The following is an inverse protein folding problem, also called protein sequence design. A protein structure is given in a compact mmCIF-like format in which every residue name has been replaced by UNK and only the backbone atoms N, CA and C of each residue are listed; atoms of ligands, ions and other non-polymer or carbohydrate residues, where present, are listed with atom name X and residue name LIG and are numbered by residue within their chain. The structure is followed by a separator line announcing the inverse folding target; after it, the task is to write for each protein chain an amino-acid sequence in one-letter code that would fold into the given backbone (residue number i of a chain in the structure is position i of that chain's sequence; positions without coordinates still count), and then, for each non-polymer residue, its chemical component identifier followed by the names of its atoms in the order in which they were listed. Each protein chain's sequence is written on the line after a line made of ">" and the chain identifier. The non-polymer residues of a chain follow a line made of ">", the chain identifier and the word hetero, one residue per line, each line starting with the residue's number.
data_IF_424996181605
#
_entry.id   IF_424996181605
#
_cell.length_a   1.000
_cell.length_b   1.000
_cell.length_c   1.000
_cell.angle_alpha   90.00
_cell.angle_beta   90.00
_cell.angle_gamma   90.00
#
_symmetry.space_group_name_H-M   'P 1'
#
loop_
_entity.id
_entity.type
_entity.pdbx_description
1 polymer ?
#
# COMPACT_ATOMS: atom_id res chain seq x y z
N UNK A 1 31.80 53.67 61.29
CA UNK A 1 32.45 53.89 62.36
C UNK A 1 32.33 52.87 63.63
N UNK A 2 32.12 51.67 63.32
CA UNK A 2 32.93 50.45 64.40
C UNK A 2 34.26 50.63 64.63
N UNK A 3 35.24 50.32 63.19
CA UNK A 3 36.19 50.46 63.23
C UNK A 3 37.03 51.51 64.33
N UNK A 4 36.42 52.64 64.10
CA UNK A 4 37.15 53.83 65.17
C UNK A 4 37.19 53.67 66.36
N UNK A 5 35.72 53.11 66.20
CA UNK A 5 35.37 52.65 68.19
C UNK A 5 36.68 51.98 68.66
N UNK A 6 36.92 51.08 67.80
CA UNK A 6 37.62 49.76 68.62
C UNK A 6 38.88 50.26 68.27
N UNK A 7 39.71 51.46 67.60
CA UNK A 7 41.22 51.55 67.68
C UNK A 7 40.98 52.46 68.65
N UNK A 8 39.98 52.99 69.14
CA UNK A 8 40.01 53.98 70.27
C UNK A 8 40.28 53.64 72.01
N UNK A 9 39.18 51.94 71.83
CA UNK A 9 39.34 51.40 72.68
C UNK A 9 40.51 50.44 73.33
N UNK A 10 41.46 50.19 72.25
CA UNK A 10 42.54 49.64 72.37
C UNK A 10 43.36 50.84 72.81
N UNK A 11 43.16 52.12 72.08
CA UNK A 11 44.36 52.90 72.76
C UNK A 11 44.18 53.68 74.23
N UNK A 12 42.50 53.56 74.81
CA UNK A 12 42.59 53.20 75.85
C UNK A 12 43.34 52.81 76.88
N UNK A 13 43.08 50.83 76.71
CA UNK A 13 43.28 50.04 77.04
C UNK A 13 44.98 49.72 77.26
N UNK A 14 45.65 49.94 75.93
CA UNK A 14 46.65 50.42 76.37
C UNK A 14 47.50 51.80 76.94
N UNK A 15 47.06 52.42 77.13
CA UNK A 15 47.15 53.78 78.29
C UNK A 15 46.89 53.36 79.50
N UNK A 16 45.89 52.69 79.54
CA UNK A 16 45.66 52.27 81.37
C UNK A 16 46.64 51.58 81.83
N UNK A 17 46.89 50.29 80.93
CA UNK A 17 48.36 48.85 81.12
C UNK A 17 48.98 50.03 81.38
N UNK A 18 49.59 51.04 80.55
CA UNK A 18 50.85 51.73 80.74
C UNK A 18 50.95 52.31 81.63
N UNK A 19 49.65 52.93 82.15
CA UNK A 19 49.47 53.88 83.47
C UNK A 19 49.65 52.85 85.24
N UNK A 20 49.06 51.96 84.91
CA UNK A 20 49.46 50.84 85.74
C UNK A 20 50.41 50.00 85.98
N UNK A 21 51.60 50.16 85.07
CA UNK A 21 53.01 49.51 84.91
C UNK A 21 53.92 50.21 85.77
N UNK A 22 53.40 52.12 85.02
CA UNK A 22 54.19 52.84 85.97
C UNK A 22 54.09 53.10 87.54
N UNK A 23 52.60 52.74 88.23
CA UNK A 23 52.52 52.82 89.19
C UNK A 23 52.63 51.76 90.28
N UNK A 24 52.90 50.60 89.79
CA UNK A 24 52.96 49.60 90.55
C UNK A 24 54.26 48.40 90.56
N UNK A 25 55.09 48.78 91.29
CA UNK A 25 56.46 47.64 91.09
C UNK A 25 55.73 46.33 90.92
N UNK A 26 55.10 45.53 90.60
CA UNK A 26 54.78 44.43 90.05
C UNK A 26 55.07 43.57 89.06
N UNK A 27 56.08 43.15 88.60
CA UNK A 27 56.47 41.92 88.11
C UNK A 27 56.09 40.80 87.44
N UNK A 28 54.68 40.69 87.10
CA UNK A 28 53.51 39.33 86.80
C UNK A 28 53.21 39.59 85.42
N UNK A 29 52.98 40.15 84.80
CA UNK A 29 52.37 40.61 83.37
C UNK A 29 52.97 40.66 82.23
N UNK A 30 54.88 39.84 82.37
CA UNK A 30 55.05 40.01 80.89
C UNK A 30 54.93 38.79 79.63
N UNK A 31 54.54 37.27 80.62
CA UNK A 31 53.49 36.43 79.74
C UNK A 31 52.63 36.55 78.68
N UNK A 32 51.74 37.70 79.74
CA UNK A 32 50.34 38.05 79.21
C UNK A 32 50.64 39.46 78.22
N UNK A 33 51.60 40.20 78.19
CA UNK A 33 51.73 41.43 77.24
C UNK A 33 52.18 40.65 76.07
N UNK A 34 53.20 39.35 75.81
CA UNK A 34 53.62 38.70 75.03
C UNK A 34 52.92 38.09 74.03
N UNK A 35 51.85 37.57 74.73
CA UNK A 35 50.55 36.30 74.17
C UNK A 35 49.68 37.68 73.68
N UNK A 36 49.31 38.90 74.00
CA UNK A 36 48.06 39.85 73.84
C UNK A 36 49.27 40.69 72.34
N UNK A 37 50.12 40.76 72.00
CA UNK A 37 51.10 41.09 71.30
C UNK A 37 50.89 40.27 69.51
N UNK A 38 51.70 39.12 70.29
CA UNK A 38 50.80 38.01 68.85
C UNK A 38 49.49 37.46 68.87
N UNK A 39 48.30 37.76 69.60
CA UNK A 39 47.59 37.95 69.08
C UNK A 39 46.54 39.05 68.36
N UNK A 40 47.29 40.04 68.52
CA UNK A 40 47.28 41.61 67.64
C UNK A 40 47.68 41.86 66.62
N UNK A 41 48.96 41.00 66.03
CA UNK A 41 49.08 40.40 64.86
C UNK A 41 48.69 39.81 64.22
N UNK A 42 48.14 38.81 64.93
CA UNK A 42 47.31 37.59 64.05
C UNK A 42 46.05 38.66 63.24
N UNK A 43 45.31 38.89 64.30
CA UNK A 43 44.17 40.04 63.89
C UNK A 43 44.46 40.94 62.90
N UNK A 44 44.71 41.15 63.11
CA UNK A 44 46.03 42.23 61.73
C UNK A 44 46.44 41.44 60.35
N UNK A 45 46.71 40.56 60.38
CA UNK A 45 47.08 39.70 59.39
C UNK A 45 46.00 39.06 58.52
N UNK A 46 44.30 38.90 59.93
CA UNK A 46 43.60 38.47 58.99
C UNK A 46 42.48 39.14 58.50
N UNK A 47 42.69 40.50 59.01
CA UNK A 47 42.19 42.10 58.56
C UNK A 47 42.88 42.16 57.52
N UNK A 48 43.82 41.79 57.31
CA UNK A 48 44.49 42.38 55.97
C UNK A 48 43.88 40.89 54.91
N UNK A 49 43.98 39.75 55.23
CA UNK A 49 43.48 38.88 54.40
C UNK A 49 42.24 38.71 53.87
N UNK A 50 41.44 39.34 54.93
CA UNK A 50 39.71 39.57 54.74
C UNK A 50 39.50 41.17 53.82
N UNK A 51 40.47 41.74 53.52
CA UNK A 51 40.07 43.18 53.26
C UNK A 51 40.72 42.82 51.43
N UNK A 52 41.57 41.89 51.66
CA UNK A 52 42.03 40.96 50.16
C UNK A 52 40.98 40.16 49.67
N UNK A 53 40.15 39.86 50.15
CA UNK A 53 39.46 38.36 49.75
C UNK A 53 38.45 39.72 49.79
N UNK A 54 38.28 40.50 49.98
CA UNK A 54 36.83 41.39 49.96
C UNK A 54 37.23 41.90 48.33
N UNK A 55 38.29 42.72 47.89
CA UNK A 55 38.89 43.29 47.24
C UNK A 55 39.03 42.43 45.76
N UNK A 56 39.07 40.86 46.03
CA UNK A 56 39.48 40.13 45.05
C UNK A 56 37.60 39.73 44.56
N UNK A 57 36.92 39.57 45.68
CA UNK A 57 35.46 39.25 45.58
C UNK A 57 34.75 40.43 44.61
N UNK A 58 35.13 41.79 44.96
CA UNK A 58 34.75 42.91 44.11
C UNK A 58 35.23 42.93 42.58
N UNK A 59 36.24 42.90 42.62
CA UNK A 59 36.81 42.59 41.32
C UNK A 59 36.35 41.33 40.50
N UNK A 60 35.63 40.21 40.95
CA UNK A 60 35.28 39.21 40.20
C UNK A 60 34.02 39.43 39.74
N UNK A 61 33.27 40.55 41.23
CA UNK A 61 32.06 40.91 40.37
C UNK A 61 31.98 41.85 39.25
N UNK A 62 32.44 43.13 39.13
CA UNK A 62 33.21 43.93 38.57
C UNK A 62 32.95 43.18 37.11
N UNK A 63 33.61 42.39 36.46
CA UNK A 63 34.25 41.45 35.24
C UNK A 63 33.03 40.54 35.15
N UNK A 64 32.33 39.80 35.93
CA UNK A 64 30.88 39.17 35.69
C UNK A 64 29.58 40.29 35.44
N UNK A 65 29.64 41.25 36.06
CA UNK A 65 28.60 42.12 35.54
C UNK A 65 28.98 42.95 34.22
N UNK A 66 30.27 42.96 33.47
CA UNK A 66 31.09 43.19 32.30
C UNK A 66 30.45 42.23 31.41
N UNK A 67 30.62 40.75 31.73
CA UNK A 67 30.39 39.29 31.09
C UNK A 67 28.92 40.44 30.56
N UNK A 68 27.82 39.98 31.32
CA UNK A 68 26.84 39.75 31.65
C UNK A 68 26.44 40.50 30.60
N UNK A 69 26.81 42.24 30.49
CA UNK A 69 26.27 43.50 29.99
C UNK A 69 26.28 42.99 28.42
N UNK A 70 27.84 42.26 27.80
CA UNK A 70 28.55 41.72 26.92
C UNK A 70 27.38 41.14 26.70
N UNK A 71 26.67 40.12 26.89
CA UNK A 71 26.13 38.90 26.73
C UNK A 71 24.85 39.83 26.28
N UNK A 72 23.83 40.62 27.30
CA UNK A 72 22.62 41.05 26.74
C UNK A 72 22.79 41.44 25.89
N UNK A 73 23.97 42.42 25.24
CA UNK A 73 24.54 43.13 23.71
C UNK A 73 24.26 42.33 22.43
N UNK A 74 24.79 40.81 22.82
CA UNK A 74 24.48 40.35 21.42
C UNK A 74 23.32 39.02 21.83
N UNK A 75 22.81 39.41 22.50
CA UNK A 75 21.55 38.62 22.53
C UNK A 75 20.59 38.99 22.01
N UNK A 76 20.28 40.32 22.11
CA UNK A 76 19.54 41.39 21.13
C UNK A 76 20.34 41.58 19.74
N UNK A 77 21.23 41.64 19.08
CA UNK A 77 22.04 41.12 17.92
C UNK A 77 21.27 39.89 17.71
N UNK A 78 21.55 39.11 18.45
CA UNK A 78 21.10 37.62 17.52
C UNK A 78 19.44 37.28 17.32
N UNK A 79 18.61 38.04 18.37
CA UNK A 79 17.49 37.97 18.05
C UNK A 79 17.21 38.97 16.82
N UNK A 80 17.47 40.36 16.45
CA UNK A 80 17.40 40.87 15.31
C UNK A 80 17.52 39.89 14.19
N UNK A 81 18.90 39.77 14.12
CA UNK A 81 19.28 38.32 12.72
C UNK A 81 18.35 37.65 12.78
N UNK A 82 17.60 36.72 13.60
CA UNK A 82 16.80 35.87 13.79
C UNK A 82 15.43 36.23 12.72
N UNK A 83 15.04 37.46 13.56
CA UNK A 83 13.82 38.18 12.85
C UNK A 83 13.92 38.70 11.40
N UNK A 84 14.90 39.41 10.78
CA UNK A 84 15.42 38.93 9.86
C UNK A 84 15.31 37.92 8.72
N UNK A 85 16.14 36.89 9.49
CA UNK A 85 16.18 35.95 8.78
C UNK A 85 14.89 34.62 8.61
N UNK A 86 13.77 34.77 9.48
CA UNK A 86 12.24 34.50 9.37
C UNK A 86 11.39 35.39 8.60
N UNK A 87 11.67 36.87 8.40
CA UNK A 87 11.08 37.50 7.20
C UNK A 87 11.33 37.01 5.91
N UNK A 88 13.24 37.16 5.48
CA UNK A 88 13.69 36.30 4.47
C UNK A 88 13.09 35.08 3.96
N UNK A 89 13.38 34.46 4.91
CA UNK A 89 12.05 32.75 4.76
C UNK A 89 10.93 33.32 4.18
N UNK A 90 10.18 33.84 4.93
CA UNK A 90 8.49 34.37 4.58
C UNK A 90 8.37 34.67 3.31
N UNK A 91 8.94 35.67 2.66
CA UNK A 91 9.33 36.30 1.31
C UNK A 91 9.84 35.25 0.53
N UNK A 92 10.69 34.43 0.89
CA UNK A 92 11.13 33.17 -0.36
C UNK A 92 10.09 32.38 -0.82
N UNK A 93 9.23 32.11 0.38
CA UNK A 93 7.83 31.19 0.49
C UNK A 93 7.25 31.70 0.03
N UNK A 94 6.44 32.47 -0.31
CA UNK A 94 5.55 33.16 -0.83
C UNK A 94 5.80 33.89 -2.05
N UNK A 95 7.13 33.98 -2.67
CA UNK A 95 7.34 33.84 -4.01
C UNK A 95 7.30 32.55 -4.83
N UNK A 96 7.82 31.65 -4.31
CA UNK A 96 7.57 29.86 -4.29
C UNK A 96 6.29 29.36 -4.27
N UNK A 97 5.50 29.77 -3.55
CA UNK A 97 3.88 29.66 -3.55
C UNK A 97 3.25 30.49 -4.96
N UNK A 98 3.99 31.55 -5.40
CA UNK A 98 3.18 32.24 -6.29
C UNK A 98 3.68 31.45 -7.82
N UNK A 99 5.21 30.85 -8.02
CA UNK A 99 5.86 30.23 -8.60
C UNK A 99 4.63 28.52 -8.89
N UNK A 100 4.73 28.37 -7.96
CA UNK A 100 4.14 26.84 -7.98
C UNK A 100 2.56 27.14 -8.46
N UNK A 101 2.10 28.16 -8.34
CA UNK A 101 0.39 28.58 -8.45
C UNK A 101 0.72 28.73 -10.30
N UNK A 102 1.66 29.26 -10.53
CA UNK A 102 1.87 29.71 -11.91
C UNK A 102 2.28 28.28 -12.80
N UNK A 103 3.36 27.47 -12.63
CA UNK A 103 2.96 26.28 -12.93
C UNK A 103 2.04 25.42 -13.28
N UNK A 104 1.19 25.29 -11.68
CA UNK A 104 0.24 24.46 -12.47
C UNK A 104 -0.47 24.86 -13.17
N UNK A 105 -1.29 26.54 -13.43
CA UNK A 105 -1.66 26.72 -14.23
C UNK A 105 -1.41 25.81 -15.90
N UNK A 106 -0.16 26.83 -16.18
CA UNK A 106 0.75 26.28 -17.29
C UNK A 106 0.42 24.54 -17.47
N UNK A 107 0.73 23.94 -16.47
CA UNK A 107 0.70 22.39 -16.75
C UNK A 107 -1.50 22.46 -17.41
N UNK A 108 -2.19 22.67 -16.34
CA UNK A 108 -3.69 22.64 -16.84
C UNK A 108 -4.00 23.04 -18.06
N UNK A 109 -3.48 24.34 -18.74
CA UNK A 109 -3.02 24.49 -20.14
C UNK A 109 -3.03 23.42 -21.04
N UNK A 110 -1.57 23.10 -20.65
CA UNK A 110 -0.81 21.70 -21.48
C UNK A 110 -1.59 20.75 -21.52
N UNK A 111 -2.32 20.15 -20.49
CA UNK A 111 -2.98 19.37 -20.21
C UNK A 111 -4.52 19.22 -20.91
N UNK A 112 -4.95 20.63 -21.06
CA UNK A 112 -6.26 20.88 -21.80
C UNK A 112 -5.59 20.63 -23.35
N UNK A 113 -4.67 21.40 -23.84
CA UNK A 113 -4.17 21.53 -25.43
C UNK A 113 -4.01 19.96 -25.42
N UNK A 114 -3.20 19.39 -24.83
CA UNK A 114 -3.15 17.99 -25.02
C UNK A 114 -3.94 17.22 -25.05
N UNK A 115 -5.33 17.27 -24.48
CA UNK A 115 -6.69 16.65 -24.30
C UNK A 115 -7.38 16.96 -25.67
N UNK A 116 -7.11 18.62 -26.54
CA UNK A 116 -7.56 18.91 -27.55
C UNK A 116 -6.63 17.80 -28.52
N UNK A 117 -5.67 17.72 -28.76
CA UNK A 117 -4.70 17.45 -29.63
C UNK A 117 -5.02 16.00 -29.45
N UNK A 118 -5.38 15.15 -28.47
CA UNK A 118 -5.68 13.71 -28.62
C UNK A 118 -7.13 14.05 -29.20
N UNK A 119 -7.97 14.81 -28.92
CA UNK A 119 -9.45 14.30 -29.59
C UNK A 119 -9.30 14.90 -31.06
N UNK A 120 -8.17 15.67 -31.66
CA UNK A 120 -8.20 16.02 -32.73
C UNK A 120 -7.34 14.67 -33.79
N UNK A 121 -6.02 14.29 -32.85
CA UNK A 121 -5.35 13.33 -33.85
C UNK A 121 -5.85 11.55 -33.32
N UNK A 122 -6.99 11.80 -32.57
CA UNK A 122 -7.79 10.75 -32.18
C UNK A 122 -9.12 10.71 -33.66
N UNK A 123 -9.39 11.88 -33.89
CA UNK A 123 -10.24 11.30 -34.83
C UNK A 123 -9.87 11.42 -36.28
N UNK A 124 -8.77 12.16 -36.50
CA UNK A 124 -7.95 11.97 -37.92
C UNK A 124 -7.33 10.61 -38.17
N UNK A 125 -6.46 10.11 -37.20
CA UNK A 125 -5.90 8.38 -37.35
C UNK A 125 -7.18 7.57 -36.66
N UNK A 126 -8.54 7.57 -36.23
CA UNK A 126 -9.71 6.90 -36.33
C UNK A 126 -10.26 6.24 -37.54
N UNK A 127 -10.36 7.66 -38.54
CA UNK A 127 -11.05 6.87 -39.98
C UNK A 127 -10.65 6.82 -40.88
N UNK A 128 -8.69 6.50 -40.71
CA UNK A 128 -7.86 5.98 -41.60
C UNK A 128 -7.58 4.73 -41.38
N UNK A 129 -7.46 4.28 -39.82
CA UNK A 129 -7.03 3.16 -39.28
C UNK A 129 -8.09 2.31 -38.76
N UNK A 130 -9.61 2.74 -38.35
CA UNK A 130 -10.51 1.77 -38.73
C UNK A 130 -10.88 1.16 -39.68
N UNK A 131 -10.66 1.68 -41.00
CA UNK A 131 -11.15 1.57 -42.23
C UNK A 131 -10.02 0.11 -42.58
N UNK A 132 -8.58 -0.01 -42.52
CA UNK A 132 -7.95 -0.88 -42.63
C UNK A 132 -8.02 -1.93 -41.81
N UNK A 133 -8.23 -1.16 -40.44
CA UNK A 133 -8.34 -2.54 -39.78
C UNK A 133 -9.50 -3.24 -39.69
N UNK A 134 -10.14 -3.02 -40.03
CA UNK A 134 -11.74 -3.27 -40.27
C UNK A 134 -11.63 -4.39 -41.41
N UNK A 135 -10.93 -4.14 -42.53
CA UNK A 135 -10.62 -5.13 -44.07
C UNK A 135 -9.56 -5.91 -43.58
N UNK A 136 -8.35 -5.69 -42.95
CA UNK A 136 -7.70 -6.54 -42.35
C UNK A 136 -8.07 -7.32 -41.49
N UNK A 137 -8.83 -7.84 -40.62
CA UNK A 137 -9.23 -7.70 -39.89
C UNK A 137 -10.42 -8.64 -40.26
N UNK A 138 -11.70 -8.68 -41.11
CA UNK A 138 -11.96 -9.27 -41.60
C UNK A 138 -11.43 -10.26 -42.92
N UNK A 139 -10.19 -9.72 -43.35
CA UNK A 139 -9.39 -11.15 -44.40
C UNK A 139 -9.01 -11.86 -43.03
N UNK A 140 -8.25 -11.41 -42.15
CA UNK A 140 -7.86 -12.22 -40.63
C UNK A 140 -9.16 -13.49 -40.60
N UNK A 141 -10.27 -13.04 -39.98
CA UNK A 141 -11.26 -13.51 -39.90
C UNK A 141 -11.75 -14.96 -41.07
N UNK A 142 -11.93 -14.35 -42.18
CA UNK A 142 -11.79 -15.08 -42.86
C UNK A 142 -10.85 -15.90 -43.78
N UNK A 143 -9.41 -15.69 -43.60
CA UNK A 143 -8.30 -16.53 -43.87
C UNK A 143 -8.22 -17.77 -42.95
N UNK A 144 -8.67 -16.81 -41.65
CA UNK A 144 -8.90 -18.35 -40.82
C UNK A 144 -10.06 -19.09 -40.88
N UNK A 145 -11.10 -18.76 -41.75
CA UNK A 145 -12.42 -19.71 -41.71
C UNK A 145 -12.09 -20.76 -42.70
N UNK A 146 -10.88 -20.63 -43.14
CA UNK A 146 -10.79 -22.29 -43.95
C UNK A 146 -10.30 -23.28 -43.28
N UNK A 147 -10.16 -23.18 -41.53
CA UNK A 147 -9.53 -23.62 -40.24
C UNK A 147 -11.15 -23.46 -39.79
N UNK A 148 -12.00 -24.12 -40.50
CA UNK A 148 -13.33 -24.73 -39.41
C UNK A 148 -13.31 -24.13 -38.20
N UNK A 149 -14.17 -23.43 -37.80
CA UNK A 149 -15.11 -23.18 -36.29
C UNK A 149 -16.33 -23.01 -36.58
N UNK A 150 -16.88 -23.56 -36.74
CA UNK A 150 -18.45 -23.91 -37.23
C UNK A 150 -19.49 -23.09 -36.70
N UNK A 151 -19.05 -22.32 -35.41
CA UNK A 151 -19.45 -21.22 -34.55
C UNK A 151 -19.43 -20.26 -33.90
N UNK A 152 -18.25 -19.08 -34.66
CA UNK A 152 -18.39 -18.30 -34.57
C UNK A 152 -18.81 -17.07 -35.53
N UNK A 153 -19.63 -15.93 -34.98
CA UNK A 153 -20.54 -14.95 -35.90
C UNK A 153 -20.00 -13.53 -35.95
N UNK A 154 -19.52 -13.05 -37.38
CA UNK A 154 -19.72 -11.68 -37.32
C UNK A 154 -20.88 -11.08 -37.50
N UNK A 155 -20.91 -9.80 -36.06
CA UNK A 155 -22.41 -9.18 -36.28
C UNK A 155 -21.91 -7.81 -36.69
N UNK A 156 -22.80 -7.18 -37.12
CA UNK A 156 -22.62 -5.71 -38.12
C UNK A 156 -22.89 -4.87 -36.78
N UNK A 157 -22.54 -3.54 -36.94
CA UNK A 157 -22.76 -2.65 -36.13
C UNK A 157 -24.43 -1.99 -35.43
N UNK A 158 -25.26 -2.49 -36.10
CA UNK A 158 -26.50 -2.26 -36.11
C UNK A 158 -27.09 -3.40 -34.85
N UNK A 159 -26.47 -4.28 -35.91
CA UNK A 159 -27.30 -5.59 -35.07
C UNK A 159 -26.83 -5.40 -33.36
N UNK A 160 -25.84 -4.98 -33.09
CA UNK A 160 -25.37 -4.60 -31.56
C UNK A 160 -26.10 -3.15 -30.97
N UNK A 161 -26.36 -2.30 -31.82
CA UNK A 161 -27.10 -1.29 -31.06
C UNK A 161 -28.65 -1.51 -31.31
N UNK A 162 -28.83 -2.34 -31.73
CA UNK A 162 -30.49 -2.95 -31.73
C UNK A 162 -30.80 -3.99 -30.74
N UNK A 163 -29.65 -4.77 -30.35
CA UNK A 163 -29.57 -5.25 -29.13
C UNK A 163 -29.93 -5.38 -27.93
N UNK A 164 -29.04 -3.62 -27.95
CA UNK A 164 -28.70 -3.02 -26.27
C UNK A 164 -30.22 -2.24 -25.93
N UNK A 165 -30.51 -2.46 -24.94
CA UNK A 165 -31.99 -1.91 -24.13
C UNK A 165 -31.36 -0.18 -23.93
N UNK A 166 -32.18 0.43 -24.60
CA UNK A 166 -32.03 2.13 -24.71
C UNK A 166 -31.86 2.59 -23.11
N UNK A 167 -32.72 2.26 -22.07
CA UNK A 167 -32.34 2.31 -21.13
C UNK A 167 -31.27 2.50 -20.18
N UNK A 168 -30.21 1.04 -20.93
CA UNK A 168 -29.03 1.03 -20.19
C UNK A 168 -29.41 0.43 -19.09
N UNK A 169 -29.89 -0.23 -18.79
CA UNK A 169 -30.88 -0.77 -17.27
C UNK A 169 -29.73 -2.07 -16.95
N UNK A 170 -29.88 -2.96 -18.59
CA UNK A 170 -29.24 -4.44 -18.22
C UNK A 170 -27.85 -4.49 -18.61
N UNK A 171 -27.08 -3.79 -17.54
CA UNK A 171 -25.70 -3.61 -17.43
C UNK A 171 -25.10 -5.10 -16.54
N UNK A 172 -25.05 -6.01 -17.04
CA UNK A 172 -24.34 -7.13 -16.68
C UNK A 172 -23.21 -7.09 -15.64
N UNK A 173 -21.99 -6.30 -16.06
CA UNK A 173 -21.31 -5.81 -14.80
C UNK A 173 -20.83 -4.40 -15.73
N UNK A 174 -19.78 -3.82 -15.29
CA UNK A 174 -18.59 -2.73 -15.34
C UNK A 174 -17.48 -3.17 -14.85
N UNK A 175 -16.13 -4.52 -15.95
CA UNK A 175 -15.11 -4.32 -15.79
C UNK A 175 -14.06 -2.85 -15.69
N UNK A 176 -12.84 -3.22 -16.31
CA UNK A 176 -11.59 -2.19 -16.60
C UNK A 176 -11.69 -1.75 -17.77
N UNK A 177 -12.37 -2.89 -18.58
CA UNK A 177 -11.76 -3.49 -20.13
C UNK A 177 -13.20 -2.96 -20.94
N UNK A 178 -14.79 -2.69 -20.25
CA UNK A 178 -15.47 -2.65 -20.31
C UNK A 178 -17.12 -2.67 -19.81
N UNK A 179 -18.04 -2.66 -20.86
CA UNK A 179 -18.95 -2.97 -19.91
C UNK A 179 -19.98 -4.26 -20.95
N UNK A 180 -20.37 -4.85 -19.81
CA UNK A 180 -21.22 -6.16 -20.26
C UNK A 180 -22.75 -6.23 -20.29
N UNK A 181 -23.42 -6.38 -21.28
CA UNK A 181 -24.92 -6.51 -21.18
C UNK A 181 -24.99 -7.63 -21.65
N UNK A 182 -26.58 -8.05 -20.61
CA UNK A 182 -27.68 -8.98 -21.13
C UNK A 182 -28.08 -8.51 -22.83
N UNK A 183 -27.94 -9.13 -23.85
CA UNK A 183 -28.69 -8.84 -24.95
C UNK A 183 -29.44 -10.30 -25.80
N UNK A 184 -29.99 -9.86 -26.59
CA UNK A 184 -30.11 -11.08 -27.62
C UNK A 184 -30.23 -10.47 -28.77
N UNK A 185 -29.09 -10.42 -29.66
CA UNK A 185 -29.07 -10.44 -30.80
C UNK A 185 -29.58 -11.69 -31.86
N UNK A 186 -30.27 -11.56 -32.81
CA UNK A 186 -31.08 -12.59 -33.79
C UNK A 186 -31.79 -13.43 -32.91
N UNK A 187 -32.45 -12.91 -31.72
CA UNK A 187 -33.38 -13.54 -30.84
C UNK A 187 -32.58 -15.16 -30.02
N UNK A 188 -31.19 -14.46 -29.30
CA UNK A 188 -30.25 -15.80 -29.01
C UNK A 188 -29.73 -14.51 -27.85
N UNK A 189 -30.63 -14.98 -26.68
CA UNK A 189 -29.39 -14.51 -25.35
C UNK A 189 -28.23 -14.62 -25.49
N UNK A 190 -27.16 -13.62 -25.28
CA UNK A 190 -25.85 -13.67 -25.05
C UNK A 190 -25.82 -12.94 -23.95
N UNK A 191 -24.14 -12.94 -23.26
CA UNK A 191 -23.09 -12.06 -22.72
C UNK A 191 -22.75 -10.73 -23.55
N UNK A 192 -22.84 -9.78 -23.85
CA UNK A 192 -22.14 -8.89 -25.00
C UNK A 192 -21.14 -7.56 -24.06
N UNK A 193 -20.11 -7.59 -24.14
CA UNK A 193 -18.81 -7.16 -23.43
C UNK A 193 -18.33 -6.10 -25.11
N UNK A 194 -18.98 -4.54 -24.54
CA UNK A 194 -18.44 -4.09 -25.22
C UNK A 194 -17.35 -3.15 -24.43
N UNK A 195 -15.84 -3.03 -25.18
CA UNK A 195 -14.74 -2.74 -25.19
C UNK A 195 -14.33 -1.27 -25.02
N UNK A 196 -14.10 -0.24 -24.28
CA UNK A 196 -13.95 0.55 -24.41
C UNK A 196 -12.93 1.14 -25.95
N UNK A 197 -13.33 1.82 -26.94
CA UNK A 197 -13.00 2.65 -28.26
C UNK A 197 -12.26 3.35 -27.95
N UNK A 198 -12.26 4.08 -27.09
CA UNK A 198 -11.36 5.48 -26.42
C UNK A 198 -10.03 4.72 -26.24
N UNK A 199 -9.55 3.61 -26.10
CA UNK A 199 -8.73 3.38 -25.45
C UNK A 199 -7.67 2.73 -26.17
N UNK A 200 -6.07 2.95 -26.53
CA UNK A 200 -5.41 2.06 -27.22
C UNK A 200 -5.63 0.16 -27.17
N UNK A 201 -5.68 0.43 -25.29
CA UNK A 201 -5.82 -0.96 -24.55
C UNK A 201 -7.06 -1.98 -24.96
N UNK A 202 -8.60 -1.47 -25.46
CA UNK A 202 -9.71 -1.84 -26.01
C UNK A 202 -9.38 -2.46 -27.54
N UNK A 203 -8.42 -2.11 -27.97
CA UNK A 203 -8.21 -2.87 -29.03
C UNK A 203 -7.27 -3.83 -29.45
N UNK A 204 -6.52 -3.82 -28.23
CA UNK A 204 -5.83 -4.88 -27.83
C UNK A 204 -5.82 -6.19 -27.82
N UNK A 205 -6.64 -5.60 -26.36
CA UNK A 205 -7.61 -7.09 -25.78
C UNK A 205 -8.91 -7.66 -26.44
N UNK A 206 -9.51 -6.78 -27.53
CA UNK A 206 -10.36 -7.49 -28.55
C UNK A 206 -9.38 -8.29 -29.28
N UNK A 207 -8.87 -8.14 -30.17
CA UNK A 207 -7.77 -8.69 -31.23
C UNK A 207 -7.22 -10.01 -30.33
N UNK A 208 -7.10 -10.08 -28.90
CA UNK A 208 -6.35 -11.21 -28.12
C UNK A 208 -7.41 -12.03 -27.64
N UNK A 209 -8.28 -11.41 -26.99
CA UNK A 209 -10.17 -12.58 -27.09
C UNK A 209 -10.58 -13.22 -27.95
N UNK A 210 -10.47 -12.47 -29.38
CA UNK A 210 -11.09 -13.14 -30.23
C UNK A 210 -9.53 -14.13 -30.93
N UNK A 211 -8.23 -14.13 -30.80
CA UNK A 211 -7.17 -14.91 -31.11
C UNK A 211 -7.49 -15.79 -30.47
N UNK A 212 -7.49 -15.69 -29.51
CA UNK A 212 -7.48 -16.84 -27.99
C UNK A 212 -8.59 -17.84 -28.18
N UNK A 213 -10.03 -17.30 -27.77
CA UNK A 213 -11.01 -18.06 -28.16
C UNK A 213 -11.55 -18.75 -29.12
N UNK A 214 -11.25 -18.24 -30.22
CA UNK A 214 -11.47 -18.80 -31.76
C UNK A 214 -11.08 -20.07 -31.79
N UNK A 215 -9.80 -20.45 -31.22
CA UNK A 215 -8.91 -21.22 -30.86
C UNK A 215 -9.21 -22.44 -30.20
N UNK A 216 -9.87 -22.31 -28.69
CA UNK A 216 -10.17 -22.61 -27.61
C UNK A 216 -11.14 -23.25 -27.17
N UNK A 217 -11.55 -24.42 -27.19
CA UNK A 217 -13.38 -24.66 -26.67
C UNK A 217 -12.60 -25.94 -25.61
N UNK A 218 -13.26 -25.56 -24.57
CA UNK A 218 -13.29 -26.66 -23.44
C UNK A 218 -14.87 -26.37 -22.21
N UNK A 219 -15.08 -27.25 -21.48
CA UNK A 219 -16.30 -26.98 -20.84
C UNK A 219 -16.21 -26.44 -19.84
N UNK A 220 -14.87 -25.50 -18.95
CA UNK A 220 -14.33 -24.69 -18.22
C UNK A 220 -14.38 -23.37 -18.99
N UNK A 221 -14.02 -23.58 -19.98
CA UNK A 221 -13.79 -21.83 -20.46
C UNK A 221 -15.05 -21.49 -21.30
N UNK A 222 -15.92 -20.28 -21.05
CA UNK A 222 -16.57 -19.18 -21.72
C UNK A 222 -16.16 -19.25 -23.10
N UNK A 223 -17.28 -19.56 -23.76
CA UNK A 223 -17.46 -19.60 -25.57
C UNK A 223 -17.65 -18.52 -25.74
N UNK A 224 -17.11 -17.83 -26.95
CA UNK A 224 -16.94 -17.13 -28.04
C UNK A 224 -18.08 -17.04 -28.80
N UNK A 225 -19.18 -16.60 -28.58
CA UNK A 225 -19.80 -17.20 -29.86
C UNK A 225 -19.88 -16.27 -31.23
N UNK A 226 -19.28 -15.05 -31.08
CA UNK A 226 -18.83 -14.04 -32.36
C UNK A 226 -18.35 -12.39 -31.93
N UNK A 227 -18.32 -11.73 -32.41
CA UNK A 227 -17.35 -10.44 -32.44
C UNK A 227 -17.73 -9.36 -33.58
N UNK A 228 -18.09 -8.05 -33.12
CA UNK A 228 -18.79 -7.37 -33.85
C UNK A 228 -17.32 -6.03 -33.74
N UNK A 229 -16.36 -6.12 -34.60
CA UNK A 229 -15.33 -4.92 -35.16
C UNK A 229 -15.42 -3.65 -34.94
N UNK A 230 -16.18 -3.33 -36.16
CA UNK A 230 -16.48 -1.97 -35.81
C UNK A 230 -17.35 -1.52 -34.51
N UNK A 231 -17.96 -2.92 -33.61
CA UNK A 231 -18.15 -1.59 -31.93
C UNK A 231 -17.04 -2.17 -30.82
N UNK A 232 -15.91 -3.28 -31.44
CA UNK A 232 -15.26 -3.94 -30.68
C UNK A 232 -16.04 -4.41 -29.16
N UNK A 233 -17.35 -5.28 -30.16
CA UNK A 233 -18.02 -5.94 -29.38
C UNK A 233 -17.95 -7.18 -28.92
N UNK A 234 -18.22 -8.26 -28.22
CA UNK A 234 -17.67 -9.79 -28.37
C UNK A 234 -18.76 -10.39 -27.78
N UNK A 235 -19.36 -11.10 -27.94
CA UNK A 235 -20.78 -11.88 -27.86
C UNK A 235 -20.31 -13.28 -27.16
N UNK A 236 -20.70 -13.67 -26.20
CA UNK A 236 -20.37 -14.67 -25.15
C UNK A 236 -21.59 -15.26 -25.06
N UNK A 237 -21.45 -16.64 -24.56
CA UNK A 237 -22.93 -17.49 -24.00
C UNK A 237 -23.19 -16.73 -22.49
N UNK A 238 -24.23 -16.58 -22.63
CA UNK A 238 -24.99 -16.35 -21.36
C UNK A 238 -24.68 -16.92 -20.19
N UNK A 239 -24.03 -16.65 -19.14
CA UNK A 239 -23.94 -17.43 -17.78
C UNK A 239 -25.32 -16.91 -16.90
N UNK A 240 -26.44 -17.58 -16.73
CA UNK A 240 -27.63 -17.01 -15.74
C UNK A 240 -26.93 -17.15 -14.59
N UNK A 241 -25.57 -17.97 -14.22
CA UNK A 241 -25.04 -17.62 -12.27
C UNK A 241 -24.39 -16.41 -11.91
N UNK A 242 -24.07 -15.16 -13.19
CA UNK A 242 -23.51 -14.29 -12.93
C UNK A 242 -21.88 -15.16 -12.82
N UNK A 243 -20.89 -13.91 -12.17
CA UNK A 243 -19.99 -13.97 -11.63
C UNK A 243 -19.64 -15.02 -9.81
N UNK A 244 -18.45 -15.44 -9.81
CA UNK A 244 -18.48 -15.63 -8.44
C UNK A 244 -18.33 -15.19 -7.54
N UNK A 245 -18.21 -13.76 -7.32
CA UNK A 245 -18.40 -12.52 -6.86
C UNK A 245 -19.60 -12.16 -6.32
N UNK A 246 -20.65 -12.79 -7.26
CA UNK A 246 -22.38 -13.04 -7.24
C UNK A 246 -22.58 -13.95 -6.59
N UNK A 247 -22.08 -14.99 -6.54
CA UNK A 247 -22.35 -16.08 -6.02
C UNK A 247 -21.92 -16.21 -4.16
N UNK A 248 -21.03 -15.76 -4.32
CA UNK A 248 -20.47 -15.73 -2.59
C UNK A 248 -21.00 -14.20 -2.04
N UNK A 249 -21.39 -13.51 -2.45
CA UNK A 249 -22.28 -12.65 -1.84
C UNK A 249 -23.30 -13.03 -1.11
N UNK A 250 -23.67 -12.31 -0.12
CA UNK A 250 -24.20 -12.45 1.39
C UNK A 250 -26.05 -11.78 0.60
N UNK A 251 -25.97 -10.61 -0.49
CA UNK A 251 -27.44 -10.64 -1.19
C UNK A 251 -27.51 -11.98 -1.57
N UNK A 252 -29.59 -12.00 -1.21
CA UNK A 252 -30.27 -12.98 -1.74
C UNK A 252 -30.06 -12.35 -3.07
N UNK A 253 -30.08 -13.52 -4.24
CA UNK A 253 -30.47 -13.36 -5.67
C UNK A 253 -32.06 -12.99 -5.80
N UNK A 254 -32.39 -12.58 -6.61
CA UNK A 254 -34.03 -12.13 -6.71
C UNK A 254 -34.12 -13.41 -7.53
N UNK A 255 -33.40 -13.86 -8.32
CA UNK A 255 -34.18 -15.11 -9.36
C UNK A 255 -33.54 -16.51 -8.53
N UNK A 256 -34.28 -17.31 -8.38
CA UNK A 256 -33.74 -19.02 -7.42
C UNK A 256 -33.63 -19.27 -8.73
N UNK A 257 -32.52 -19.60 -8.57
CA UNK A 257 -31.81 -20.59 -9.64
C UNK A 257 -31.74 -21.97 -8.84
N UNK A 258 -32.20 -23.32 -9.03
CA UNK A 258 -31.80 -24.66 -8.67
C UNK A 258 -30.83 -24.41 -8.50
N UNK A 259 -29.81 -24.93 -7.65
CA UNK A 259 -28.29 -25.65 -7.01
C UNK A 259 -28.53 -26.81 -8.24
N UNK A 260 -29.35 -27.38 -9.30
CA UNK A 260 -29.48 -29.06 -9.56
C UNK A 260 -29.05 -28.67 -10.94
N UNK A 261 -29.56 -27.08 -12.03
CA UNK A 261 -28.53 -27.24 -13.32
C UNK A 261 -27.41 -27.03 -12.80
N UNK A 262 -26.53 -27.72 -12.62
CA UNK A 262 -24.77 -28.21 -13.01
C UNK A 262 -24.15 -26.75 -13.24
N UNK A 263 -23.82 -26.43 -11.71
CA UNK A 263 -23.00 -25.52 -11.72
C UNK A 263 -21.78 -25.67 -12.16
N UNK A 264 -21.26 -25.43 -13.47
CA UNK A 264 -19.70 -25.43 -14.07
C UNK A 264 -19.52 -24.13 -14.00
N UNK A 265 -18.17 -24.30 -13.13
CA UNK A 265 -16.96 -22.79 -13.66
C UNK A 265 -17.12 -22.74 -14.78
N UNK A 266 -16.78 -21.33 -15.35
CA UNK A 266 -16.36 -20.89 -16.63
C UNK A 266 -15.23 -20.15 -16.21
N UNK A 267 -13.71 -19.96 -17.01
CA UNK A 267 -13.23 -18.58 -16.81
C UNK A 267 -13.28 -18.15 -18.69
N UNK A 268 -13.36 -16.94 -18.13
CA UNK A 268 -13.81 -15.69 -19.28
C UNK A 268 -12.45 -14.89 -19.16
N UNK A 269 -12.51 -13.27 -19.91
CA UNK A 269 -11.42 -12.38 -19.87
C UNK A 269 -9.92 -12.81 -20.26
N UNK A 270 -9.97 -13.12 -21.21
CA UNK A 270 -8.92 -13.50 -22.28
C UNK A 270 -7.99 -11.93 -22.44
N UNK A 271 -8.44 -11.08 -22.56
CA UNK A 271 -7.58 -9.42 -22.89
C UNK A 271 -6.29 -9.47 -22.67
N UNK A 272 -5.80 -9.90 -21.61
CA UNK A 272 -4.50 -9.61 -21.24
C UNK A 272 -3.95 -11.15 -21.30
N UNK A 273 -4.68 -12.32 -21.80
CA UNK A 273 -4.13 -13.58 -21.55
C UNK A 273 -2.85 -13.76 -22.78
N UNK A 274 -1.84 -13.75 -22.44
CA UNK A 274 -0.54 -14.88 -23.61
C UNK A 274 -0.43 -15.68 -24.36
N UNK A 275 -0.44 -15.51 -25.47
CA UNK A 275 -0.03 -17.39 -25.66
C UNK A 275 1.51 -17.11 -25.90
N UNK A 276 2.25 -18.35 -25.05
CA UNK A 276 3.45 -18.00 -24.49
C UNK A 276 3.87 -19.08 -26.03
N UNK A 277 5.04 -18.94 -26.62
CA UNK A 277 5.86 -19.77 -27.25
C UNK A 277 6.41 -20.81 -26.76
N UNK A 278 5.96 -22.39 -26.81
CA UNK A 278 6.66 -23.19 -25.87
C UNK A 278 8.13 -23.22 -26.94
N UNK A 279 9.26 -22.75 -27.05
CA UNK A 279 10.49 -22.91 -27.57
C UNK A 279 10.90 -23.81 -27.02
N UNK A 280 11.64 -25.16 -27.65
CA UNK A 280 12.23 -26.83 -27.08
C UNK A 280 13.48 -26.31 -26.29
N UNK A 281 14.24 -24.75 -26.22
CA UNK A 281 15.33 -24.60 -25.89
C UNK A 281 14.96 -24.24 -24.32
N UNK A 282 16.27 -25.09 -24.29
CA UNK A 282 16.19 -25.02 -22.19
C UNK A 282 15.76 -23.70 -21.60
N UNK A 283 15.48 -22.61 -22.13
CA UNK A 283 15.62 -21.60 -20.92
C UNK A 283 14.33 -21.32 -21.02
N UNK A 284 13.64 -21.50 -19.69
CA UNK A 284 12.16 -20.86 -19.53
C UNK A 284 12.00 -19.16 -20.02
N UNK A 285 11.53 -18.82 -20.82
CA UNK A 285 11.55 -18.14 -21.98
C UNK A 285 10.88 -16.59 -20.51
N UNK A 286 11.60 -15.82 -19.53
CA UNK A 286 11.52 -14.94 -19.12
C UNK A 286 10.90 -13.92 -19.46
N UNK A 287 9.58 -13.97 -20.22
CA UNK A 287 8.70 -12.88 -20.45
C UNK A 287 8.15 -11.89 -19.24
N UNK A 288 8.63 -11.00 -19.25
CA UNK A 288 9.08 -9.96 -18.57
C UNK A 288 8.06 -8.86 -19.34
N UNK A 289 7.14 -8.38 -18.23
CA UNK A 289 5.88 -7.43 -18.75
C UNK A 289 6.37 -5.95 -18.20
N UNK A 290 6.51 -5.35 -19.11
CA UNK A 290 6.82 -3.84 -19.12
C UNK A 290 5.42 -2.76 -17.94
N UNK A 291 4.89 -3.29 -17.53
CA UNK A 291 3.18 -2.86 -17.07
C UNK A 291 2.12 -4.13 -16.53
N UNK A 292 2.82 -4.94 -15.38
CA UNK A 292 1.87 -5.87 -14.76
C UNK A 292 0.38 -5.43 -14.94
N UNK A 293 -1.05 -5.95 -15.21
CA UNK A 293 -2.43 -5.60 -15.41
C UNK A 293 -2.94 -6.90 -14.67
N UNK A 294 -3.67 -6.80 -13.50
CA UNK A 294 -4.73 -8.00 -13.84
C UNK A 294 -5.47 -7.30 -12.78
N UNK A 295 -6.66 -8.06 -11.78
CA UNK A 295 -7.30 -7.67 -11.27
C UNK A 295 -6.79 -7.89 -9.37
N UNK A 296 -6.76 -6.59 -8.69
CA UNK A 296 -5.87 -6.87 -7.55
C UNK A 296 -5.55 -7.61 -6.27
N UNK A 297 -6.97 -7.81 -5.88
CA UNK A 297 -6.75 -9.01 -4.80
C UNK A 297 -6.36 -10.54 -5.38
N UNK A 298 -6.55 -10.33 -6.68
CA UNK A 298 -5.43 -11.82 -7.06
C UNK A 298 -3.97 -11.89 -8.00
N UNK A 299 -3.75 -10.37 -7.77
CA UNK A 299 -2.47 -9.98 -8.71
C UNK A 299 -1.43 -10.48 -7.91
N UNK A 300 -0.47 -11.39 -8.15
CA UNK A 300 0.83 -11.69 -7.71
C UNK A 300 1.80 -10.81 -7.37
N UNK A 301 2.08 -10.88 -6.27
CA UNK A 301 2.80 -9.80 -5.63
C UNK A 301 4.45 -9.60 -6.58
N UNK A 302 4.74 -11.02 -6.86
CA UNK A 302 6.50 -11.26 -7.21
C UNK A 302 6.22 -10.52 -9.00
N UNK A 303 5.02 -10.93 -9.75
CA UNK A 303 4.67 -10.24 -11.09
C UNK A 303 4.46 -9.18 -10.98
N UNK A 304 3.99 -8.23 -9.74
CA UNK A 304 3.90 -7.04 -10.04
C UNK A 304 5.10 -6.32 -9.95
N UNK A 305 5.68 -6.82 -8.91
CA UNK A 305 7.05 -6.13 -8.51
C UNK A 305 8.45 -6.07 -10.09
N UNK A 306 7.83 -7.67 -9.90
CA UNK A 306 9.42 -8.20 -11.26
C UNK A 306 8.97 -7.96 -12.89
N UNK A 307 7.63 -8.07 -13.07
CA UNK A 307 6.78 -7.92 -14.46
C UNK A 307 7.46 -9.67 -14.99
N UNK A 308 7.75 -10.63 -14.52
CA UNK A 308 8.13 -11.83 -14.70
C UNK A 308 6.78 -12.64 -14.56
N UNK A 309 6.17 -13.51 -15.87
CA UNK A 309 4.93 -13.96 -16.20
C UNK A 309 5.09 -15.33 -15.56
N UNK A 310 5.30 -15.60 -14.52
CA UNK A 310 5.56 -17.42 -13.85
C UNK A 310 4.87 -18.02 -12.87
N UNK A 311 4.03 -19.05 -12.97
CA UNK A 311 3.04 -19.07 -11.57
C UNK A 311 2.55 -18.13 -11.30
N UNK A 312 1.73 -16.60 -11.63
CA UNK A 312 1.03 -15.97 -10.99
C UNK A 312 -0.19 -16.60 -11.40
N UNK A 313 -0.80 -17.40 -12.05
CA UNK A 313 -2.05 -17.85 -12.06
C UNK A 313 -2.53 -18.90 -11.03
N UNK A 314 -1.35 -19.73 -10.55
CA UNK A 314 -1.13 -20.28 -9.67
C UNK A 314 -1.64 -19.45 -8.29
N UNK A 315 -0.87 -18.52 -8.01
CA UNK A 315 -1.29 -17.22 -6.89
C UNK A 315 -2.83 -17.12 -6.94
N UNK A 316 -3.31 -17.17 -7.97
CA UNK A 316 -4.55 -16.21 -8.07
C UNK A 316 -5.44 -17.66 -8.18
N UNK A 317 -5.15 -18.57 -7.85
CA UNK A 317 -5.69 -19.64 -7.94
C UNK A 317 -6.01 -20.37 -6.67
N UNK A 318 -4.84 -19.51 -5.87
CA UNK A 318 -4.40 -19.82 -4.69
C UNK A 318 -5.78 -19.04 -3.66
N UNK A 319 -5.81 -17.65 -4.27
CA UNK A 319 -6.57 -17.00 -3.26
C UNK A 319 -8.28 -17.16 -3.38
N UNK A 320 -8.65 -17.58 -4.68
CA UNK A 320 -9.78 -18.30 -4.91
C UNK A 320 -10.34 -19.97 -4.13
N UNK A 321 -9.47 -20.37 -3.89
CA UNK A 321 -9.35 -21.51 -3.06
C UNK A 321 -9.85 -20.94 -1.56
N UNK A 322 -8.76 -19.71 -1.28
CA UNK A 322 -9.70 -19.80 -0.15
C UNK A 322 -10.75 -18.87 0.28
N UNK A 323 -11.08 -18.07 -0.84
CA UNK A 323 -12.59 -17.59 -1.22
C UNK A 323 -13.72 -18.44 -1.19
N UNK A 324 -13.53 -19.77 -2.00
CA UNK A 324 -14.34 -20.82 -1.73
C UNK A 324 -14.62 -21.48 -0.38
N UNK A 325 -13.95 -21.64 -0.08
CA UNK A 325 -13.71 -22.33 2.00
C UNK A 325 -14.35 -20.84 2.81
N UNK A 326 -14.14 -19.76 2.66
CA UNK A 326 -14.35 -19.02 3.50
C UNK A 326 -15.59 -18.13 3.01
N UNK A 327 -16.34 -18.03 2.16
CA UNK A 327 -17.29 -17.41 1.46
C UNK A 327 -16.56 -15.44 1.74
N UNK A 328 -15.55 -15.80 1.91
CA UNK A 328 -15.15 -13.55 2.17
C UNK A 328 -14.59 -13.43 0.49
N UNK A 329 -14.65 -11.89 0.59
CA UNK A 329 -13.75 -11.12 -0.36
C UNK A 329 -12.17 -11.56 -0.36
N UNK A 330 -11.82 -11.90 -1.63
CA UNK A 330 -10.43 -11.36 -1.86
C UNK A 330 -9.60 -11.04 -1.15
N UNK A 331 -10.31 -9.48 -0.79
CA UNK A 331 -9.53 -8.36 -0.47
C UNK A 331 -8.76 -8.29 0.92
N UNK A 332 -7.54 -8.49 1.12
CA UNK A 332 -6.99 -8.70 2.17
C UNK A 332 -7.17 -10.49 2.78
N UNK A 333 -7.87 -11.27 2.16
CA UNK A 333 -7.44 -12.34 2.80
C UNK A 333 -7.16 -13.31 3.13
N UNK A 334 -6.20 -13.52 2.29
CA UNK A 334 -4.79 -14.30 2.28
C UNK A 334 -3.85 -13.76 3.14
N UNK A 335 -3.63 -12.30 3.66
CA UNK A 335 -3.33 -11.95 4.91
C UNK A 335 -3.84 -12.30 6.62
N UNK A 336 -5.27 -12.40 6.53
CA UNK A 336 -5.95 -12.64 6.97
C UNK A 336 -6.63 -14.12 8.23
N UNK A 337 -6.11 -14.99 6.99
CA UNK A 337 -5.98 -16.62 6.86
C UNK A 337 -4.26 -16.59 7.50
N UNK A 338 -3.46 -16.46 6.82
CA UNK A 338 -2.20 -16.68 7.44
C UNK A 338 -2.00 -15.89 8.94
N UNK A 339 -2.25 -14.94 9.47
CA UNK A 339 -2.20 -14.10 11.04
C UNK A 339 -3.24 -15.07 11.78
N UNK A 340 -4.30 -15.55 11.54
CA UNK A 340 -5.54 -16.53 12.32
C UNK A 340 -4.94 -17.98 12.36
N UNK A 341 -4.58 -18.53 11.48
CA UNK A 341 -3.90 -19.69 11.04
C UNK A 341 -2.53 -20.22 11.44
N UNK A 342 -2.24 -19.14 11.72
CA UNK A 342 -0.18 -19.34 11.99
C UNK A 342 -0.32 -19.19 13.69
N UNK A 343 -1.01 -19.19 14.32
CA UNK A 343 -1.42 -19.26 15.75
C UNK A 343 -1.99 -20.57 15.99
N UNK A 344 -2.34 -21.05 15.22
CA UNK A 344 -3.24 -22.43 15.55
C UNK A 344 -2.40 -23.78 14.68
N UNK A 345 -2.05 -24.81 15.66
CA UNK A 345 -1.27 -26.38 15.27
C UNK A 345 -2.23 -26.61 13.93
N UNK A 346 -2.98 -26.78 13.79
CA UNK A 346 -4.21 -27.28 13.17
C UNK A 346 -3.84 -28.60 12.02
N UNK A 347 -2.54 -29.01 11.59
CA UNK A 347 -2.47 -30.21 11.13
C UNK A 347 -1.57 -31.48 12.15
N UNK A 348 -1.31 -31.30 13.24
CA UNK A 348 -1.41 -32.43 14.52
C UNK A 348 -2.71 -32.23 15.69
N UNK A 349 -3.59 -31.84 15.23
CA UNK A 349 -4.91 -32.28 15.67
C UNK A 349 -5.70 -33.29 15.65
N UNK A 350 -6.51 -33.17 16.38
CA UNK A 350 -7.61 -34.21 15.72
C UNK A 350 -9.00 -33.96 15.10
N UNK A 351 -9.81 -34.44 14.52
CA UNK A 351 -11.11 -33.66 13.30
C UNK A 351 -11.59 -32.58 14.31
N UNK A 352 -12.15 -32.83 15.51
CA UNK A 352 -13.17 -32.76 16.46
C UNK A 352 -12.14 -31.19 17.39
N UNK A 353 -10.98 -31.39 17.67
CA UNK A 353 -10.34 -29.59 18.04
C UNK A 353 -10.00 -29.14 16.52
N UNK A 354 -9.56 -29.60 15.23
CA UNK A 354 -10.06 -28.61 13.99
C UNK A 354 -11.05 -28.00 14.11
N UNK A 355 -11.86 -28.77 13.64
CA UNK A 355 -13.54 -28.63 13.53
C UNK A 355 -14.31 -27.23 14.66
N UNK A 356 -13.64 -27.55 15.95
CA UNK A 356 -14.25 -26.34 16.85
C UNK A 356 -13.34 -24.83 16.88
N UNK A 357 -11.88 -25.47 16.22
CA UNK A 357 -10.97 -24.30 16.06
C UNK A 357 -11.76 -22.93 14.92
N UNK A 358 -12.16 -24.16 13.34
CA UNK A 358 -12.58 -23.37 12.70
C UNK A 358 -13.89 -22.55 12.73
N UNK A 359 -14.61 -23.20 13.39
CA UNK A 359 -15.67 -22.70 13.61
C UNK A 359 -16.20 -21.40 14.89
N UNK A 360 -15.07 -21.80 16.00
CA UNK A 360 -14.77 -20.09 17.03
C UNK A 360 -13.85 -19.28 15.85
N UNK A 361 -13.07 -19.38 15.02
CA UNK A 361 -12.34 -18.88 13.88
C UNK A 361 -13.12 -17.95 13.43
N UNK A 362 -14.56 -18.35 12.66
CA UNK A 362 -15.51 -18.11 11.31
C UNK A 362 -14.38 -18.39 10.37
N UNK A 363 -13.76 -19.24 10.45
CA UNK A 363 -13.03 -19.77 8.91
C UNK A 363 -14.00 -19.76 8.31
N UNK A 364 -14.79 -21.13 7.90
CA UNK A 364 -15.48 -21.01 7.00
C UNK A 364 -16.70 -20.86 6.94
N UNK A 365 -17.12 -20.64 5.44
CA UNK A 365 -18.45 -19.79 5.31
C UNK A 365 -20.12 -20.72 5.71
N UNK A 366 -20.83 -20.09 6.77
CA UNK A 366 -21.68 -20.66 7.32
C UNK A 366 -22.65 -20.89 6.47
N UNK A 367 -22.70 -21.03 5.23
CA UNK A 367 -23.78 -21.55 4.57
C UNK A 367 -23.17 -23.17 4.21
N UNK A 368 -21.86 -23.75 4.47
CA UNK A 368 -21.51 -25.11 4.14
C UNK A 368 -21.94 -26.06 5.13
N UNK A 369 -22.20 -27.21 4.49
CA UNK A 369 -22.74 -28.22 5.64
C UNK A 369 -21.36 -28.97 6.10
N UNK A 370 -21.62 -29.06 7.49
CA UNK A 370 -20.27 -29.13 8.36
C UNK A 370 -20.37 -30.68 8.44
N UNK A 371 -19.85 -31.51 7.68
CA UNK A 371 -20.11 -33.04 8.44
C UNK A 371 -17.95 -33.04 8.17
N UNK A 372 -17.83 -34.10 8.73
CA UNK A 372 -16.17 -34.62 9.13
C UNK A 372 -15.24 -34.31 8.03
N UNK A 373 -15.88 -35.17 7.00
CA UNK A 373 -15.33 -35.15 5.59
C UNK A 373 -15.15 -33.71 5.30
N UNK A 374 -16.35 -33.37 4.65
CA UNK A 374 -15.90 -31.87 4.49
C UNK A 374 -15.46 -30.82 5.17
N UNK A 375 -14.88 -30.59 6.55
CA UNK A 375 -14.13 -30.10 7.34
C UNK A 375 -12.50 -30.53 7.09
N UNK A 376 -12.36 -32.07 6.77
CA UNK A 376 -10.96 -32.59 6.34
C UNK A 376 -10.40 -32.05 5.13
N UNK A 377 -11.77 -32.20 3.89
CA UNK A 377 -11.26 -31.20 2.36
C UNK A 377 -11.22 -29.57 2.70
N UNK A 378 -11.78 -29.30 3.36
CA UNK A 378 -12.21 -27.52 3.76
C UNK A 378 -10.20 -27.25 4.19
N UNK A 379 -9.27 -27.86 5.23
CA UNK A 379 -8.49 -28.00 5.42
C UNK A 379 -7.59 -28.08 4.57
N UNK A 380 -7.36 -29.29 3.79
CA UNK A 380 -6.68 -29.22 3.08
C UNK A 380 -6.92 -28.40 1.94
N UNK A 381 -7.84 -28.02 1.19
CA UNK A 381 -8.03 -26.70 0.32
C UNK A 381 -7.54 -25.53 1.24
N UNK A 382 -7.77 -25.07 1.99
CA UNK A 382 -7.02 -24.00 3.16
C UNK A 382 -5.80 -24.06 2.74
N UNK A 383 -4.71 -25.08 3.14
CA UNK A 383 -3.78 -25.52 3.27
C UNK A 383 -2.95 -25.37 1.69
N UNK A 384 -3.82 -26.14 0.96
CA UNK A 384 -3.12 -25.49 -1.19
C UNK A 384 -3.80 -24.42 -0.95
N UNK A 385 -4.20 -23.64 -0.25
CA UNK A 385 -4.76 -22.13 -0.76
C UNK A 385 -3.62 -21.23 -0.37
N UNK A 386 -3.10 -21.36 0.74
CA UNK A 386 -1.96 -20.71 0.86
C UNK A 386 -0.70 -21.35 0.80
N UNK A 387 -0.36 -22.19 0.40
CA UNK A 387 0.57 -22.58 -0.48
C UNK A 387 1.02 -22.08 -1.97
N UNK A 388 -0.58 -21.70 -2.48
CA UNK A 388 -0.80 -21.83 -4.44
C UNK A 388 -0.49 -20.67 -3.69
N UNK A 389 -1.09 -19.18 -2.78
CA UNK A 389 -0.61 -17.89 -2.56
C UNK A 389 0.17 -17.28 -1.75
N UNK A 390 1.69 -18.34 -1.76
CA UNK A 390 3.00 -17.67 -1.07
C UNK A 390 3.43 -16.72 -2.00
N UNK A 391 3.88 -15.72 -1.19
CA UNK A 391 4.94 -14.66 -1.72
C UNK A 391 5.79 -15.47 -2.80
N UNK A 392 6.74 -15.99 -2.87
CA UNK A 392 7.98 -16.34 -2.93
C UNK A 392 7.60 -17.38 -4.42
N UNK A 393 7.50 -17.12 -5.27
CA UNK A 393 7.28 -18.21 -6.22
C UNK A 393 7.94 -19.29 -6.42
N UNK A 394 9.03 -19.05 -6.07
CA UNK A 394 9.33 -20.50 -5.73
C UNK A 394 9.32 -21.73 -5.16
N UNK A 395 8.47 -21.10 -4.10
CA UNK A 395 7.80 -21.76 -2.91
C UNK A 395 6.16 -22.27 -3.07
N UNK A 396 5.79 -22.30 -4.12
CA UNK A 396 4.29 -21.98 -4.66
C UNK A 396 4.49 -24.04 -5.45
N UNK A 397 3.65 -24.71 -4.70
CA UNK A 397 3.62 -26.29 -5.83
C UNK A 397 3.27 -25.94 -7.20
N UNK A 398 3.56 -27.00 -8.11
CA UNK A 398 3.59 -27.14 -9.47
C UNK A 398 2.39 -27.33 -9.57
N UNK A 399 1.22 -26.71 -10.89
CA UNK A 399 -0.12 -27.21 -10.90
C UNK A 399 -0.30 -28.51 -11.29
N UNK A 400 0.45 -28.37 -12.18
CA UNK A 400 0.48 -30.12 -12.89
C UNK A 400 0.32 -31.15 -11.60
N UNK A 401 1.42 -31.00 -11.17
CA UNK A 401 2.75 -32.47 -10.68
C UNK A 401 1.72 -32.19 -9.14
N UNK A 402 1.08 -31.50 -8.10
CA UNK A 402 1.46 -31.28 -6.91
C UNK A 402 -0.57 -30.44 -6.63
N UNK A 403 -1.05 -29.41 -7.19
CA UNK A 403 -2.20 -28.68 -6.92
C UNK A 403 -3.09 -29.39 -7.77
N UNK A 404 -3.18 -29.89 -9.23
CA UNK A 404 -4.01 -30.73 -9.79
C UNK A 404 -4.62 -32.08 -8.85
N UNK A 405 -3.62 -32.95 -8.52
CA UNK A 405 -3.67 -34.18 -8.09
C UNK A 405 -4.49 -34.18 -7.16
N UNK A 406 -4.03 -33.51 -5.92
CA UNK A 406 -4.79 -33.05 -4.72
C UNK A 406 -6.33 -32.40 -5.04
N UNK A 407 -6.38 -31.29 -6.19
CA UNK A 407 -7.90 -31.08 -5.78
C UNK A 407 -8.57 -32.19 -6.40
N UNK A 408 -8.26 -33.36 -7.07
CA UNK A 408 -8.82 -34.69 -8.05
C UNK A 408 -9.10 -36.03 -6.99
N UNK A 409 -7.86 -35.61 -5.98
CA UNK A 409 -8.28 -36.41 -4.88
C UNK A 409 -9.23 -36.18 -3.75
N UNK A 410 -9.51 -34.91 -3.84
CA UNK A 410 -10.64 -34.44 -2.92
C UNK A 410 -12.14 -34.59 -3.32
N UNK A 411 -12.42 -34.70 -4.87
CA UNK A 411 -13.29 -34.89 -5.56
C UNK A 411 -13.76 -36.23 -5.95
N UNK A 412 -12.57 -37.59 -5.94
CA UNK A 412 -12.69 -38.72 -5.89
C UNK A 412 -13.34 -38.94 -4.96
N UNK A 413 -13.53 -38.64 -3.36
CA UNK A 413 -14.31 -39.32 -2.34
C UNK A 413 -15.40 -39.54 -2.78
N UNK A 414 -15.99 -38.83 -3.05
CA UNK A 414 -18.09 -39.28 -3.18
C UNK A 414 -18.20 -40.74 -4.06
N UNK A 415 -17.23 -41.47 -4.42
CA UNK A 415 -17.51 -42.55 -5.41
C UNK A 415 -16.58 -43.68 -4.79
N UNK A 416 -17.25 -44.11 -3.34
CA UNK A 416 -17.21 -45.27 -3.09
C UNK A 416 -17.99 -45.80 -2.36
#
# INVERSE_FOLDING_TARGET
>A
MVAAAAATAVAVAHTLVFWLNRNSQVAFLSPYLLKSQDLAERILSLEADLNRQSENTLKEKEEHEKTRTELEVKEKQLEEERQNHTLTVQRHGEELERQSRELERQREELERQGRELKMKDGKLNRMKTLTIVDEKFRQWIEGEASNSSSGFTEFSHSEVDDSIPKDQKYHLGKGSYGIVYKAEPRGKTVAMKILDKSSWQGEREFKQEVGILKRIRHPNLVILLGACSEKFALMYEFLPSGTLEDCLSKEERKESFSWEEKNVCKLSDFGISRLLQHSTDTVIPNHITEVPKGSGPYMDPEFMSTGKLTQSDVFALGIILLQLVTGQSATGLRKHMVDKLERQNLGKMDTRRQKMILEKLQILDDKLKLDDKFIQDSIRMLSLGLRCSYNERKRRPNLEAEVWPEIESMNKSECL
#
